data_IF_514808986324
#
_entry.id   IF_514808986324
#
_cell.length_a   1.000
_cell.length_b   1.000
_cell.length_c   1.000
_cell.angle_alpha   90.00
_cell.angle_beta   90.00
_cell.angle_gamma   90.00
#
_symmetry.space_group_name_H-M   'P 1'
#
loop_
_entity.id
_entity.type
_entity.pdbx_description
1 polymer ?
#
# COMPACT_ATOMS: atom_id res chain seq x y z
N UNK A 1 -22.25 -20.44 -20.48
CA UNK A 1 -21.69 -19.77 -20.10
C UNK A 1 -21.41 -18.42 -20.88
N UNK A 2 -21.22 -18.55 -22.33
CA UNK A 2 -21.33 -16.86 -23.29
C UNK A 2 -22.26 -15.93 -22.84
N UNK A 3 -23.62 -16.56 -22.77
CA UNK A 3 -24.25 -15.46 -22.06
C UNK A 3 -23.94 -14.40 -20.73
N UNK A 4 -23.03 -14.96 -20.10
CA UNK A 4 -22.02 -14.34 -18.68
C UNK A 4 -21.48 -13.70 -19.39
N UNK A 5 -20.30 -13.67 -20.62
CA UNK A 5 -19.00 -13.08 -21.11
C UNK A 5 -18.11 -14.22 -20.21
N UNK A 6 -18.26 -15.67 -20.11
CA UNK A 6 -17.31 -16.70 -19.61
C UNK A 6 -17.03 -17.55 -20.65
N UNK A 7 -16.15 -18.68 -20.74
CA UNK A 7 -16.01 -19.47 -21.50
C UNK A 7 -16.44 -21.07 -20.86
N UNK A 8 -16.83 -21.62 -21.20
CA UNK A 8 -17.08 -23.48 -20.67
C UNK A 8 -15.96 -23.61 -20.86
N UNK A 9 -14.99 -24.77 -19.79
CA UNK A 9 -14.21 -25.31 -19.85
C UNK A 9 -14.85 -26.53 -18.94
N UNK A 10 -14.20 -27.83 -19.83
CA UNK A 10 -14.27 -29.03 -19.39
C UNK A 10 -13.21 -29.46 -18.16
N UNK A 11 -13.46 -30.10 -16.86
CA UNK A 11 -12.65 -30.75 -15.94
C UNK A 11 -12.12 -29.44 -14.98
N UNK A 12 -12.75 -28.08 -15.40
CA UNK A 12 -11.95 -26.79 -14.41
C UNK A 12 -12.43 -27.04 -12.72
N UNK A 13 -14.24 -28.03 -12.96
CA UNK A 13 -14.15 -28.21 -11.20
C UNK A 13 -14.08 -29.23 -10.65
N UNK A 14 -14.16 -29.40 -9.19
CA UNK A 14 -14.03 -30.78 -8.94
C UNK A 14 -15.72 -31.27 -9.91
N UNK A 15 -14.93 -32.46 -10.14
CA UNK A 15 -16.03 -33.49 -10.52
C UNK A 15 -15.73 -34.21 -11.76
N UNK A 16 -16.61 -35.03 -12.17
CA UNK A 16 -16.08 -35.78 -13.41
C UNK A 16 -15.45 -34.87 -15.04
N UNK A 17 -14.50 -35.57 -15.41
CA UNK A 17 -14.06 -35.06 -16.34
C UNK A 17 -14.64 -33.95 -17.47
N UNK A 18 -15.84 -34.84 -17.67
CA UNK A 18 -16.66 -33.88 -18.97
C UNK A 18 -17.37 -32.59 -18.32
N UNK A 19 -17.30 -32.67 -16.69
CA UNK A 19 -18.49 -31.33 -15.85
C UNK A 19 -17.72 -30.19 -16.63
N UNK A 20 -18.30 -28.92 -17.61
CA UNK A 20 -18.06 -27.73 -17.95
C UNK A 20 -18.37 -26.59 -16.84
N UNK A 21 -17.35 -25.92 -17.09
CA UNK A 21 -17.34 -24.63 -15.62
C UNK A 21 -17.37 -23.58 -16.52
N UNK A 22 -18.22 -22.72 -16.30
CA UNK A 22 -18.04 -21.47 -16.32
C UNK A 22 -16.88 -20.38 -15.84
N UNK A 23 -16.05 -20.23 -16.48
CA UNK A 23 -14.79 -19.29 -16.16
C UNK A 23 -15.50 -17.64 -16.90
N UNK A 24 -15.93 -17.01 -16.10
CA UNK A 24 -15.54 -15.34 -16.75
C UNK A 24 -14.16 -14.93 -16.43
N UNK A 25 -13.71 -14.06 -17.94
CA UNK A 25 -13.02 -13.48 -17.95
C UNK A 25 -11.58 -12.88 -16.07
N UNK A 26 -10.81 -13.87 -15.99
CA UNK A 26 -9.85 -13.57 -15.04
C UNK A 26 -9.71 -11.89 -14.85
N UNK A 27 -10.65 -11.06 -13.48
CA UNK A 27 -9.95 -9.81 -13.21
C UNK A 27 -8.69 -9.85 -13.10
N UNK A 28 -7.92 -9.46 -14.00
CA UNK A 28 -6.83 -8.89 -13.96
C UNK A 28 -6.27 -8.18 -13.14
N UNK A 29 -5.87 -8.70 -11.60
CA UNK A 29 -5.42 -7.71 -11.00
C UNK A 29 -4.40 -7.06 -11.18
N UNK A 30 -4.13 -5.93 -10.60
CA UNK A 30 -2.75 -5.28 -10.67
C UNK A 30 -2.02 -5.81 -9.63
N UNK A 31 -0.58 -5.93 -10.20
CA UNK A 31 0.60 -6.75 -9.08
C UNK A 31 1.03 -5.59 -8.72
N UNK A 32 1.43 -5.14 -7.13
CA UNK A 32 2.01 -4.42 -6.21
C UNK A 32 3.13 -4.62 -5.43
N UNK A 33 3.98 -4.24 -5.16
CA UNK A 33 4.51 -4.62 -3.50
C UNK A 33 4.58 -3.18 -2.88
N UNK A 34 4.72 -3.45 -1.63
CA UNK A 34 5.15 -2.64 -0.48
C UNK A 34 6.59 -2.93 0.17
N UNK A 35 7.04 -1.89 0.48
CA UNK A 35 8.70 -1.82 1.32
C UNK A 35 8.80 -1.40 2.47
N UNK A 36 10.25 -1.66 3.11
CA UNK A 36 10.31 -1.00 4.04
C UNK A 36 11.77 -0.15 4.44
N UNK A 37 12.31 -0.77 2.98
CA UNK A 37 13.65 -0.06 2.71
C UNK A 37 14.02 0.56 1.66
N UNK A 38 15.02 0.90 0.85
CA UNK A 38 15.17 1.87 0.30
C UNK A 38 14.93 1.60 -1.10
N UNK A 39 14.34 1.18 -2.66
CA UNK A 39 14.20 0.82 -3.47
C UNK A 39 15.31 1.78 -4.86
N UNK A 40 16.57 0.79 -5.04
CA UNK A 40 17.14 1.66 -5.85
C UNK A 40 16.09 1.73 -7.30
N UNK A 41 17.23 2.23 -7.92
CA UNK A 41 16.51 2.35 -9.60
C UNK A 41 16.81 1.07 -10.48
N UNK A 42 17.69 0.44 -10.36
CA UNK A 42 17.47 -1.08 -10.83
C UNK A 42 16.59 -1.77 -10.67
N UNK A 43 16.30 -2.08 -8.93
CA UNK A 43 15.08 -2.50 -8.70
C UNK A 43 14.02 -2.06 -8.87
N UNK A 44 13.51 -0.77 -9.15
CA UNK A 44 12.92 0.07 -9.89
C UNK A 44 12.22 -0.95 -11.10
N UNK A 45 13.60 -0.77 -11.95
CA UNK A 45 13.15 -1.07 -13.60
C UNK A 45 12.77 -2.97 -13.19
N UNK A 46 13.61 -3.48 -12.32
CA UNK A 46 13.23 -5.07 -12.21
C UNK A 46 11.53 -5.09 -11.81
N UNK A 47 11.69 -4.21 -10.93
CA UNK A 47 9.29 -4.44 -11.18
C UNK A 47 8.53 -4.45 -11.81
N UNK A 48 8.77 -2.91 -12.79
CA UNK A 48 8.47 -2.59 -13.53
C UNK A 48 8.10 -3.46 -14.52
N UNK A 49 9.13 -4.14 -15.28
CA UNK A 49 9.90 -5.39 -16.21
C UNK A 49 8.92 -6.78 -15.51
N UNK A 50 8.82 -6.66 -14.31
CA UNK A 50 7.75 -7.62 -14.07
C UNK A 50 6.14 -7.41 -13.97
N UNK A 51 5.71 -6.46 -14.23
CA UNK A 51 4.45 -5.98 -14.49
C UNK A 51 4.18 -5.39 -13.01
N UNK A 52 5.19 -5.13 -12.04
CA UNK A 52 4.76 -4.36 -10.61
C UNK A 52 4.27 -3.26 -11.72
N UNK A 53 2.94 -2.75 -11.10
CA UNK A 53 2.43 -1.17 -11.50
C UNK A 53 1.85 -0.49 -10.30
N UNK A 54 2.14 -0.86 -8.68
CA UNK A 54 1.84 -0.58 -7.88
C UNK A 54 2.93 -0.88 -6.99
N UNK A 55 3.43 0.36 -6.51
CA UNK A 55 4.70 0.19 -5.19
C UNK A 55 3.82 1.15 -3.72
N UNK A 56 4.04 0.72 -2.86
CA UNK A 56 3.69 1.26 -1.30
C UNK A 56 4.97 1.54 -0.56
N UNK A 57 6.14 2.21 -0.82
CA UNK A 57 7.04 2.73 0.26
C UNK A 57 6.55 3.05 2.03
N UNK A 58 7.19 2.44 3.15
CA UNK A 58 7.35 3.03 4.13
C UNK A 58 7.37 4.68 3.91
N UNK A 59 6.75 5.19 4.54
CA UNK A 59 6.63 6.86 5.14
C UNK A 59 6.68 7.18 6.59
N UNK A 60 6.24 6.38 7.43
CA UNK A 60 6.45 6.51 8.49
C UNK A 60 6.44 5.57 9.47
N UNK A 61 7.63 5.48 10.44
CA UNK A 61 8.08 4.19 11.25
C UNK A 61 6.84 4.39 12.56
N UNK A 62 6.85 3.02 12.87
CA UNK A 62 6.21 2.32 14.48
C UNK A 62 7.00 3.34 15.60
N UNK A 63 8.17 4.04 15.35
CA UNK A 63 8.86 4.43 16.29
C UNK A 63 9.41 6.06 16.67
N UNK A 64 7.77 6.47 15.86
CA UNK A 64 7.16 7.78 15.67
C UNK A 64 7.95 8.67 15.25
N UNK A 65 8.28 8.38 13.87
CA UNK A 65 9.22 9.70 13.11
C UNK A 65 9.60 8.97 11.31
N UNK A 66 9.32 10.32 10.42
CA UNK A 66 9.80 9.70 9.02
C UNK A 66 10.64 8.85 8.25
N UNK A 67 10.03 7.76 7.60
CA UNK A 67 10.88 7.03 6.97
C UNK A 67 11.69 7.69 5.40
N UNK A 68 12.90 8.01 5.97
CA UNK A 68 13.71 9.41 4.44
C UNK A 68 13.66 8.50 3.72
N UNK A 69 13.73 6.99 3.11
CA UNK A 69 13.64 6.22 2.26
C UNK A 69 12.61 6.21 1.06
N UNK A 70 11.48 6.68 1.75
CA UNK A 70 9.96 6.79 1.05
C UNK A 70 10.39 7.66 -0.46
N UNK A 71 11.28 8.91 -0.40
CA UNK A 71 11.29 9.77 -1.68
C UNK A 71 12.31 9.36 -2.72
N UNK A 72 13.00 8.86 -1.70
CA UNK A 72 13.89 7.75 -2.83
C UNK A 72 13.53 6.53 -3.59
N UNK A 73 13.03 5.98 -2.92
CA UNK A 73 11.64 5.10 -3.60
C UNK A 73 10.52 5.51 -4.69
N UNK A 74 9.72 6.47 -4.28
CA UNK A 74 8.54 6.87 -5.14
C UNK A 74 9.43 7.79 -6.21
N UNK A 75 10.81 8.65 -6.22
CA UNK A 75 11.30 9.11 -7.40
C UNK A 75 12.03 7.90 -8.53
N UNK A 76 12.29 6.88 -7.97
CA UNK A 76 13.12 5.35 -8.81
C UNK A 76 11.85 5.30 -9.42
N UNK A 77 10.96 4.46 -8.88
CA UNK A 77 9.37 4.13 -9.00
C UNK A 77 8.83 4.80 -10.66
N UNK A 78 9.05 6.12 -10.02
CA UNK A 78 8.25 7.54 -11.21
C UNK A 78 9.01 6.82 -12.41
N UNK A 79 10.40 6.77 -12.50
CA UNK A 79 11.31 7.34 -13.62
C UNK A 79 11.58 5.54 -14.24
N UNK A 80 11.02 4.42 -13.74
CA UNK A 80 10.84 2.85 -13.71
C UNK A 80 9.44 3.10 -14.84
N UNK A 81 8.58 4.14 -14.90
CA UNK A 81 7.48 4.22 -15.39
C UNK A 81 5.81 3.43 -14.47
N UNK A 82 6.37 3.35 -12.97
CA UNK A 82 5.43 2.29 -12.07
C UNK A 82 4.28 3.38 -11.84
N UNK A 83 3.24 2.97 -12.33
CA UNK A 83 1.17 4.32 -12.28
C UNK A 83 0.96 4.94 -10.96
N UNK A 84 1.44 3.31 -9.77
CA UNK A 84 0.93 4.21 -8.39
C UNK A 84 1.94 3.64 -7.66
N UNK A 85 1.70 4.79 -6.88
CA UNK A 85 2.89 5.15 -5.96
C UNK A 85 2.53 6.30 -4.69
N UNK A 86 1.91 4.78 -3.78
CA UNK A 86 1.35 5.65 -2.50
C UNK A 86 2.52 5.16 -1.29
N UNK A 87 2.14 5.45 0.23
CA UNK A 87 2.40 5.53 0.62
C UNK A 87 2.10 4.74 1.89
N UNK A 88 3.16 3.77 3.06
CA UNK A 88 2.36 3.72 4.33
C UNK A 88 2.57 4.16 5.10
N UNK A 89 2.20 4.79 6.38
CA UNK A 89 2.76 4.97 7.79
C UNK A 89 1.77 3.86 8.69
N UNK A 90 2.87 3.38 9.35
CA UNK A 90 3.36 2.64 10.35
C UNK A 90 2.99 3.82 11.71
N UNK A 91 2.01 3.62 12.77
CA UNK A 91 1.69 4.72 13.62
C UNK A 91 2.48 4.43 14.98
N UNK A 92 2.67 4.91 15.51
CA UNK A 92 3.30 4.90 17.03
C UNK A 92 1.94 5.68 18.08
N UNK A 93 1.10 4.73 18.18
CA UNK A 93 0.15 5.57 19.01
C UNK A 93 0.90 5.60 20.86
N UNK A 94 2.37 4.90 21.02
CA UNK A 94 2.58 4.72 22.22
C UNK A 94 3.97 6.10 22.36
N UNK A 95 4.18 6.46 21.39
CA UNK A 95 4.95 7.86 21.18
C UNK A 95 4.57 9.15 21.38
N UNK A 96 5.35 10.00 21.91
CA UNK A 96 4.89 11.32 22.10
C UNK A 96 4.16 12.18 20.99
N UNK A 97 4.33 11.82 19.75
CA UNK A 97 3.81 12.49 18.82
C UNK A 97 2.13 12.18 18.95
N UNK A 98 1.29 13.15 18.79
CA UNK A 98 -0.33 13.02 18.61
C UNK A 98 -0.81 11.98 17.17
N UNK A 99 -1.66 11.24 16.70
CA UNK A 99 -1.97 11.11 15.79
C UNK A 99 -1.99 12.29 14.18
N UNK A 100 -2.29 13.09 14.86
CA UNK A 100 -2.42 14.33 13.88
C UNK A 100 -1.18 14.81 13.17
N UNK A 101 0.19 14.85 14.55
CA UNK A 101 1.01 14.89 14.38
C UNK A 101 2.26 14.20 13.54
N UNK A 102 1.70 12.76 13.77
CA UNK A 102 2.17 12.00 12.79
C UNK A 102 1.89 12.02 11.70
N UNK A 103 0.61 12.19 10.83
CA UNK A 103 -0.10 12.63 9.57
C UNK A 103 0.65 13.42 9.42
N UNK A 104 0.61 15.02 9.59
CA UNK A 104 1.42 15.66 9.59
C UNK A 104 2.83 15.80 8.93
N UNK A 105 3.51 15.20 9.68
CA UNK A 105 4.90 15.28 9.60
C UNK A 105 5.02 14.59 8.58
N UNK A 106 4.64 13.50 8.19
CA UNK A 106 4.26 12.60 6.53
C UNK A 106 4.06 13.32 5.46
N UNK A 107 3.09 13.80 5.17
CA UNK A 107 2.28 14.67 4.55
C UNK A 107 3.59 16.05 4.31
N UNK A 108 4.00 16.58 5.09
CA UNK A 108 5.10 17.59 4.92
C UNK A 108 5.81 17.09 4.37
N UNK A 109 6.31 16.14 4.83
CA UNK A 109 7.60 15.93 4.22
C UNK A 109 7.66 15.16 2.61
N UNK A 110 6.65 14.59 2.44
CA UNK A 110 6.35 13.89 1.33
C UNK A 110 5.74 15.30 0.27
N UNK A 111 5.14 16.35 0.79
CA UNK A 111 4.42 17.61 -0.51
C UNK A 111 6.33 18.18 -0.54
N UNK A 112 7.82 18.41 0.57
CA UNK A 112 8.32 19.17 0.33
C UNK A 112 9.62 18.35 -0.73
N UNK A 113 9.24 17.14 -0.05
CA UNK A 113 10.65 16.30 -0.83
C UNK A 113 10.40 15.61 -2.38
N UNK A 114 9.12 15.03 -2.29
CA UNK A 114 8.93 13.94 -3.45
C UNK A 114 7.06 14.07 -4.43
N UNK A 115 6.79 15.47 -4.41
CA UNK A 115 4.99 15.56 -4.21
C UNK A 115 4.60 14.86 -5.94
N UNK A 116 5.85 15.24 -6.63
CA UNK A 116 5.45 15.21 -7.95
C UNK A 116 5.80 13.49 -8.34
N UNK A 117 6.48 12.80 -7.56
CA UNK A 117 6.26 11.67 -7.33
C UNK A 117 5.39 10.63 -6.34
N UNK A 118 4.59 11.11 -5.72
CA UNK A 118 3.67 10.40 -4.70
C UNK A 118 2.35 10.67 -5.46
N UNK A 119 1.71 9.38 -4.94
CA UNK A 119 0.39 9.67 -5.69
C UNK A 119 -1.04 10.21 -5.50
N UNK A 120 -0.49 10.76 -3.91
CA UNK A 120 -1.67 11.44 -2.92
C UNK A 120 -1.88 10.37 -2.20
N UNK A 121 -1.83 9.15 -1.76
CA UNK A 121 -2.74 8.12 -1.19
C UNK A 121 -1.66 7.87 -0.10
N UNK A 122 -2.07 7.67 1.31
CA UNK A 122 -2.06 7.10 2.53
C UNK A 122 -2.44 5.92 2.92
N UNK A 123 -1.70 4.75 3.18
CA UNK A 123 -2.10 3.69 3.53
C UNK A 123 -1.89 3.51 5.46
N UNK A 124 -2.78 3.24 6.27
CA UNK A 124 -2.55 3.17 7.08
C UNK A 124 -2.69 1.49 7.91
N UNK A 125 -1.07 1.10 8.46
CA UNK A 125 -0.42 -0.27 8.54
C UNK A 125 -1.13 -0.39 10.11
N UNK A 126 -1.83 -0.49 10.45
CA UNK A 126 -2.43 -0.64 11.58
C UNK A 126 -2.52 -2.68 11.81
N UNK A 127 -1.53 -2.99 12.81
CA UNK A 127 -0.83 -4.12 12.94
C UNK A 127 -0.07 -4.60 14.73
N UNK A 128 -0.02 -5.55 15.16
CA UNK A 128 0.99 -5.77 16.34
C UNK A 128 0.09 -5.09 17.25
N UNK A 129 -0.61 -6.04 18.36
CA UNK A 129 -1.02 -5.53 19.86
C UNK A 129 0.28 -4.72 20.47
N UNK A 130 1.28 -5.06 20.23
CA UNK A 130 2.62 -4.54 21.02
C UNK A 130 2.70 -2.89 20.37
N UNK A 131 2.24 -2.35 19.50
CA UNK A 131 2.25 -0.94 19.18
C UNK A 131 1.47 -0.04 19.71
N UNK A 132 0.14 -0.95 20.36
CA UNK A 132 -0.78 -0.05 20.73
C UNK A 132 -0.77 0.22 21.97
N UNK A 133 -1.48 1.09 22.48
CA UNK A 133 -2.12 1.01 24.04
C UNK A 133 -3.02 -0.30 24.50
N UNK A 134 -2.93 -0.52 25.84
CA UNK A 134 -3.86 -1.80 26.59
C UNK A 134 -5.37 -1.34 25.92
N UNK A 135 -5.88 -0.23 25.97
CA UNK A 135 -7.11 0.00 25.88
C UNK A 135 -7.72 0.19 24.34
N UNK A 136 -8.57 -0.49 24.11
CA UNK A 136 -9.49 -0.12 22.20
C UNK A 136 -9.79 0.76 22.58
N UNK A 137 -10.86 1.87 23.49
CA UNK A 137 -11.51 2.75 23.39
C UNK A 137 -10.41 3.96 22.90
N UNK A 138 -9.12 3.76 23.67
CA UNK A 138 -8.00 4.65 23.31
C UNK A 138 -7.29 4.14 21.98
N UNK A 139 -7.17 3.30 21.55
CA UNK A 139 -6.71 2.99 20.36
C UNK A 139 -7.76 3.32 19.48
N UNK A 140 -8.81 3.45 19.14
CA UNK A 140 -10.25 3.50 18.65
C UNK A 140 -10.27 5.43 18.41
N UNK A 141 -10.00 6.01 19.36
CA UNK A 141 -10.21 7.24 19.18
C UNK A 141 -8.72 7.60 18.87
N UNK A 142 -7.55 7.41 19.02
CA UNK A 142 -6.28 7.82 18.59
C UNK A 142 -6.41 7.34 16.60
N UNK A 143 -6.55 6.38 16.82
CA UNK A 143 -6.85 5.55 14.59
C UNK A 143 -7.96 6.99 13.98
N UNK A 144 -8.90 7.54 14.93
CA UNK A 144 -9.96 8.40 14.25
C UNK A 144 -9.14 9.63 13.83
N UNK A 145 -8.59 10.15 15.17
CA UNK A 145 -7.67 11.20 15.37
C UNK A 145 -6.53 11.14 13.89
N UNK A 146 -6.15 9.81 13.76
CA UNK A 146 -5.28 9.87 12.40
C UNK A 146 -6.09 9.83 11.27
N UNK A 147 -6.86 9.26 10.81
CA UNK A 147 -8.29 9.20 10.37
C UNK A 147 -8.57 11.41 9.47
N UNK A 148 -8.99 11.54 10.73
CA UNK A 148 -9.33 12.89 10.58
C UNK A 148 -7.83 13.80 10.07
N UNK A 149 -7.17 13.19 10.19
CA UNK A 149 -6.16 14.33 10.28
C UNK A 149 -5.60 14.18 8.26
N UNK A 150 -5.97 13.08 7.96
CA UNK A 150 -5.68 13.09 6.43
C UNK A 150 -6.75 14.21 5.68
N UNK A 151 -6.76 14.92 5.83
CA UNK A 151 -7.87 16.03 5.29
C UNK A 151 -6.93 17.04 4.44
#
# INVERSE_FOLDING_TARGET
CSSKGGTSISGYCVGPTDLQCCVTKTTSGSHGVDVSTSVSSTHASCFASSSITYIIPRGYRSVGSVDTNVCTTLKNAKSAGISVRDVYLFPCPTCSASASSQMSQLVTYLKANCASSWSGRIWLDIEGTQYWTGSTSSNKAWYQSLVDACS
#
